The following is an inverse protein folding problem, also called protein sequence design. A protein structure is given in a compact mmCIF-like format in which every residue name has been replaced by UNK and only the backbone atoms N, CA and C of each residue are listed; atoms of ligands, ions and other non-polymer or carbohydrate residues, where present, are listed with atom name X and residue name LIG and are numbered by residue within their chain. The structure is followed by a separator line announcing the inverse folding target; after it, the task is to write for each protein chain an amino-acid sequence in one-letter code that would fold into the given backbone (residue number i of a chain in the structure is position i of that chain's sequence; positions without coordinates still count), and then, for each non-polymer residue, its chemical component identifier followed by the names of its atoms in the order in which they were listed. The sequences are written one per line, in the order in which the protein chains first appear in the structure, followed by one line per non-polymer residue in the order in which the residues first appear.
data_IF_140098171459
#
_entry.id   IF_140098171459
#
_cell.length_a   1.000
_cell.length_b   1.000
_cell.length_c   1.000
_cell.angle_alpha   90.00
_cell.angle_beta   90.00
_cell.angle_gamma   90.00
#
_symmetry.space_group_name_H-M   'P 1'
#
loop_
_entity.id
_entity.type
_entity.pdbx_description
1 polymer ?
#
# COMPACT_ATOMS: atom_id res chain seq x y z
N UNK A 1 1.77 7.85 11.76
CA UNK A 1 1.61 7.20 10.56
C UNK A 1 3.29 6.46 10.99
N UNK A 2 3.06 5.32 10.93
CA UNK A 2 4.07 4.47 10.89
C UNK A 2 3.56 3.14 10.01
N UNK A 3 4.70 2.48 9.56
CA UNK A 3 4.32 1.15 9.07
C UNK A 3 4.76 0.08 9.90
N UNK A 4 4.07 -0.76 9.94
CA UNK A 4 4.24 -1.62 10.86
C UNK A 4 3.68 -3.42 10.79
N UNK A 5 4.06 -3.94 11.63
CA UNK A 5 3.52 -5.44 11.26
C UNK A 5 2.46 -5.64 12.39
N UNK A 6 1.36 -6.25 12.24
CA UNK A 6 -0.05 -6.52 13.18
C UNK A 6 0.86 -7.68 14.07
N UNK A 7 0.81 -7.70 15.39
CA UNK A 7 1.21 -8.76 16.29
C UNK A 7 -0.12 -9.61 16.91
N UNK A 8 -1.67 -8.71 17.65
CA UNK A 8 -2.27 -9.17 18.10
C UNK A 8 -3.34 -8.64 17.56
N UNK A 9 -4.43 -9.26 17.73
CA UNK A 9 -6.03 -8.75 17.27
C UNK A 9 -7.07 -9.14 18.47
N UNK A 10 -7.75 -8.16 18.29
CA UNK A 10 -8.65 -8.28 19.47
C UNK A 10 -10.48 -8.26 19.56
N UNK A 11 -11.15 -8.76 19.22
CA UNK A 11 -12.76 -8.31 18.87
C UNK A 11 -12.75 -7.04 20.16
N UNK A 12 -13.82 -6.14 19.58
CA UNK A 12 -13.97 -5.24 20.30
C UNK A 12 -15.32 -5.37 21.07
N UNK A 13 -14.66 -4.87 22.32
CA UNK A 13 -16.20 -5.13 23.63
C UNK A 13 -16.85 -4.70 23.30
N UNK A 14 -18.16 -5.06 23.83
CA UNK A 14 -19.24 -5.00 23.27
C UNK A 14 -20.47 -3.62 24.04
N UNK A 15 -19.11 -3.00 25.03
CA UNK A 15 -19.80 -1.63 25.48
C UNK A 15 -19.31 -0.44 24.25
N UNK A 16 -18.42 -0.43 23.31
CA UNK A 16 -17.89 0.02 22.54
C UNK A 16 -18.70 -0.35 21.42
N UNK A 17 -19.71 0.40 20.89
CA UNK A 17 -20.54 0.36 19.93
C UNK A 17 -20.01 0.84 18.39
N UNK A 18 -19.39 1.83 18.61
CA UNK A 18 -18.58 2.20 17.33
C UNK A 18 -17.17 1.67 16.78
N UNK A 19 -16.53 0.69 17.38
CA UNK A 19 -15.13 0.14 17.42
C UNK A 19 -15.86 -1.14 16.82
N UNK A 20 -14.96 -1.70 15.80
CA UNK A 20 -14.84 -3.13 15.34
C UNK A 20 -14.36 -3.63 15.69
N UNK A 21 -13.22 -3.27 15.79
CA UNK A 21 -11.53 -4.22 16.24
C UNK A 21 -10.51 -3.42 16.76
N UNK A 22 -10.13 -3.92 17.47
CA UNK A 22 -8.38 -3.38 18.01
C UNK A 22 -7.77 -4.33 18.24
N UNK A 23 -6.41 -4.03 17.03
CA UNK A 23 -5.30 -4.81 16.72
C UNK A 23 -3.57 -3.58 17.19
N UNK A 24 -2.60 -4.42 17.81
CA UNK A 24 -1.52 -3.97 17.81
C UNK A 24 -0.46 -4.19 16.76
N UNK A 25 0.32 -3.20 16.75
CA UNK A 25 1.35 -3.08 15.43
C UNK A 25 2.24 -2.64 16.08
N UNK A 26 3.47 -3.58 15.89
CA UNK A 26 4.94 -3.42 16.07
C UNK A 26 5.31 -2.64 15.08
N UNK A 27 5.54 -1.16 15.22
CA UNK A 27 6.31 -0.27 14.64
C UNK A 27 7.72 -0.50 13.62
N UNK A 28 8.02 -0.87 12.31
CA UNK A 28 8.80 -0.77 11.34
C UNK A 28 9.96 0.64 11.05
N UNK A 29 8.94 1.21 10.92
CA UNK A 29 9.27 3.00 10.25
C UNK A 29 8.48 3.06 10.68
N UNK A 30 8.38 5.17 11.51
CA UNK A 30 7.92 5.94 11.66
C UNK A 30 8.03 7.11 11.06
N UNK A 31 7.06 7.90 10.63
CA UNK A 31 6.69 9.15 9.90
C UNK A 31 6.60 10.33 11.04
N UNK A 32 5.39 9.44 11.66
CA UNK A 32 4.57 11.00 12.52
C UNK A 32 3.79 9.92 14.08
N UNK A 33 3.83 10.74 15.45
CA UNK A 33 2.63 9.92 16.01
C UNK A 33 1.85 10.94 17.24
N UNK A 34 1.11 11.66 17.00
CA UNK A 34 0.63 12.09 18.03
C UNK A 34 0.25 12.32 19.79
N UNK A 35 -0.58 11.20 19.79
CA UNK A 35 -0.93 10.60 21.03
C UNK A 35 0.61 10.29 22.12
N UNK A 36 0.45 10.34 23.51
CA UNK A 36 0.38 9.51 24.59
C UNK A 36 1.82 8.94 24.67
N UNK A 37 2.95 9.99 23.92
CA UNK A 37 4.35 8.80 23.80
C UNK A 37 4.95 9.40 22.14
N UNK A 38 4.10 9.67 21.30
CA UNK A 38 4.57 9.35 20.13
C UNK A 38 6.04 10.23 20.05
N UNK A 39 6.07 11.09 20.71
CA UNK A 39 7.65 11.73 20.39
C UNK A 39 8.92 11.09 21.00
N UNK A 40 8.86 10.01 21.59
CA UNK A 40 9.43 8.91 21.96
C UNK A 40 9.54 7.60 21.81
N UNK A 41 8.14 7.78 20.65
CA UNK A 41 8.00 6.05 20.07
C UNK A 41 9.56 5.76 18.83
N UNK A 42 9.67 4.55 18.80
CA UNK A 42 10.92 3.67 18.17
C UNK A 42 10.51 2.74 17.29
N UNK A 43 11.26 2.68 16.51
CA UNK A 43 11.32 0.94 15.71
C UNK A 43 11.16 -0.08 17.24
N UNK A 44 10.17 -1.41 17.15
CA UNK A 44 10.37 -2.03 17.76
C UNK A 44 9.28 -2.15 18.77
N UNK A 45 8.56 -0.60 19.36
CA UNK A 45 7.32 -0.25 20.01
C UNK A 45 6.45 -0.83 19.55
N UNK A 46 5.06 -1.18 20.61
CA UNK A 46 4.13 -1.63 19.58
C UNK A 46 3.03 -0.07 19.80
N UNK A 47 2.32 0.26 19.42
CA UNK A 47 0.91 0.50 18.94
C UNK A 47 -0.48 0.08 18.75
N UNK A 48 -1.02 0.27 19.34
CA UNK A 48 -2.37 0.08 19.33
C UNK A 48 -3.34 0.79 18.55
N UNK A 49 -4.21 0.22 17.76
CA UNK A 49 -5.30 0.53 16.60
C UNK A 49 -6.13 -0.14 17.20
N UNK A 50 -7.54 0.59 16.18
CA UNK A 50 -8.40 0.52 15.99
C UNK A 50 -9.03 0.64 14.90
N UNK A 51 -10.33 -0.16 14.76
CA UNK A 51 -11.16 0.41 12.86
C UNK A 51 -12.62 0.19 13.94
N UNK A 52 -13.20 1.77 13.82
CA UNK A 52 -14.21 2.47 13.74
C UNK A 52 -15.22 2.37 12.80
N UNK A 53 -16.49 2.03 12.80
CA UNK A 53 -18.00 1.62 12.32
C UNK A 53 -17.86 3.20 11.09
N UNK A 54 -17.63 4.45 11.71
CA UNK A 54 -17.33 5.13 11.02
C UNK A 54 -16.28 6.01 11.59
N UNK A 55 -15.74 6.96 10.59
CA UNK A 55 -14.52 7.95 10.46
C UNK A 55 -13.18 7.23 10.00
N UNK A 56 -12.91 5.56 9.99
CA UNK A 56 -12.19 4.71 9.69
C UNK A 56 -12.24 4.57 7.88
N UNK A 57 -11.07 4.94 7.54
CA UNK A 57 -10.60 4.67 5.77
C UNK A 57 -9.45 3.67 6.12
N UNK A 58 -10.54 2.61 4.92
CA UNK A 58 -9.79 1.09 4.93
C UNK A 58 -9.03 0.79 3.79
N UNK A 59 -8.14 0.75 3.24
CA UNK A 59 -7.61 -0.07 2.34
C UNK A 59 -6.84 -1.24 2.55
N UNK A 60 -7.19 -2.36 1.35
CA UNK A 60 -6.49 -3.21 1.51
C UNK A 60 -5.73 -3.27 0.34
N UNK A 61 -4.64 -3.57 -0.26
CA UNK A 61 -3.91 -3.90 -1.21
C UNK A 61 -4.24 -2.96 -2.10
N UNK A 62 -4.47 -1.59 -2.23
CA UNK A 62 -4.56 -0.40 -2.61
C UNK A 62 -6.14 -0.09 -3.03
N UNK A 63 -7.29 -1.52 -2.22
CA UNK A 63 -8.39 -1.12 -2.72
C UNK A 63 -9.22 -0.68 -1.50
N UNK A 64 -10.00 0.41 -1.75
CA UNK A 64 -10.78 1.06 -0.28
C UNK A 64 -12.00 -0.23 -0.22
N UNK A 65 -12.06 -0.45 0.90
CA UNK A 65 -12.80 -0.77 1.28
C UNK A 65 -13.71 -0.56 2.52
N UNK A 66 -15.28 -1.38 2.64
CA UNK A 66 -15.76 -0.93 4.08
C UNK A 66 -14.92 -1.53 4.90
N UNK A 67 -15.61 -0.59 6.48
CA UNK A 67 -14.97 -1.13 7.81
C UNK A 67 -14.87 -2.30 8.49
N UNK A 68 -15.90 -3.29 7.68
CA UNK A 68 -16.30 -4.62 8.32
C UNK A 68 -15.58 -5.27 7.71
N UNK A 69 -15.21 -4.91 5.99
CA UNK A 69 -14.23 -6.02 5.73
C UNK A 69 -13.17 -6.37 6.34
N UNK A 70 -12.71 -4.79 6.37
CA UNK A 70 -11.10 -4.33 6.78
C UNK A 70 -11.12 -5.52 8.01
N UNK A 71 -11.75 -5.44 9.08
CA UNK A 71 -11.75 -5.85 10.34
C UNK A 71 -11.76 -6.90 10.40
N UNK A 72 -12.48 -7.89 9.26
CA UNK A 72 -12.50 -8.86 8.99
C UNK A 72 -10.86 -9.69 8.32
N UNK A 73 -10.73 -8.85 7.55
CA UNK A 73 -9.00 -9.29 7.01
C UNK A 73 -8.03 -9.36 8.08
N UNK A 74 -8.18 -8.07 8.86
CA UNK A 74 -6.92 -7.74 10.19
C UNK A 74 -6.76 -9.35 10.73
N UNK A 75 -5.41 -9.57 10.77
CA UNK A 75 -4.99 -10.78 11.43
C UNK A 75 -3.64 -10.69 11.48
N UNK A 76 -2.60 -11.31 12.80
CA UNK A 76 -1.36 -11.28 12.99
C UNK A 76 -0.39 -11.37 11.74
N UNK A 77 0.64 -11.01 11.90
CA UNK A 77 1.52 -11.12 10.37
C UNK A 77 1.26 -9.78 9.20
N UNK A 78 0.48 -9.94 9.01
CA UNK A 78 0.19 -8.83 7.93
C UNK A 78 0.94 -7.37 8.17
N UNK A 79 1.23 -6.80 7.47
CA UNK A 79 1.70 -5.53 7.28
C UNK A 79 1.20 -4.47 6.92
N UNK A 80 1.10 -3.05 7.54
CA UNK A 80 0.24 -2.05 6.71
C UNK A 80 0.93 -0.68 6.97
N UNK A 81 0.49 0.54 6.63
CA UNK A 81 0.30 2.05 6.94
C UNK A 81 -0.33 2.23 7.90
N UNK A 82 -0.33 3.17 8.86
CA UNK A 82 -1.40 3.20 9.79
C UNK A 82 -1.11 4.77 10.26
N UNK A 83 -2.01 5.45 10.04
CA UNK A 83 -1.82 7.09 10.27
C UNK A 83 -3.28 7.05 11.60
N UNK A 84 -2.78 6.85 12.55
CA UNK A 84 -3.74 6.73 13.89
C UNK A 84 -5.12 5.41 13.59
N UNK A 85 -6.13 6.46 14.01
CA UNK A 85 -7.35 5.63 13.44
C UNK A 85 -8.19 5.47 12.64
N UNK A 86 -7.99 6.06 11.74
CA UNK A 86 -7.94 7.29 10.26
C UNK A 86 -8.11 6.62 9.04
N UNK A 87 -6.78 6.72 8.56
CA UNK A 87 -6.32 5.84 7.56
C UNK A 87 -5.37 4.69 7.87
N UNK A 88 -6.16 3.33 7.62
CA UNK A 88 -5.79 2.13 7.59
C UNK A 88 -5.61 1.36 6.46
N UNK A 89 -4.15 1.48 6.17
CA UNK A 89 -3.27 0.41 4.61
C UNK A 89 -2.97 -1.13 4.94
N UNK A 90 -3.45 -2.03 4.66
CA UNK A 90 -2.75 -3.33 5.16
C UNK A 90 -2.70 -4.09 3.67
N UNK A 91 -1.30 -4.24 3.45
CA UNK A 91 -0.84 -5.28 3.11
C UNK A 91 -1.19 -6.94 3.25
N UNK A 92 -2.09 -7.59 2.53
CA UNK A 92 -1.81 -9.18 2.24
C UNK A 92 -0.85 -10.11 2.08
N UNK A 93 0.33 -9.45 0.98
CA UNK A 93 1.30 -10.19 0.98
C UNK A 93 2.56 -10.57 1.78
N UNK A 94 3.05 -11.21 1.58
CA UNK A 94 4.53 -11.14 3.28
C UNK A 94 4.82 -9.84 2.14
N UNK A 95 5.64 -9.00 3.82
CA UNK A 95 6.39 -7.98 3.99
C UNK A 95 7.81 -7.63 2.78
N UNK A 96 8.21 -6.64 2.43
CA UNK A 96 9.20 -6.66 1.37
C UNK A 96 10.19 -5.50 1.98
N UNK A 97 11.45 -5.86 1.71
CA UNK A 97 12.06 -4.81 1.89
C UNK A 97 12.41 -3.82 0.93
N UNK A 98 12.65 -2.42 1.58
CA UNK A 98 12.86 -1.42 0.39
C UNK A 98 13.56 -0.33 1.24
N UNK A 99 14.41 0.44 0.18
CA UNK A 99 15.60 1.42 0.02
C UNK A 99 15.90 1.65 -1.10
N UNK A 100 16.99 2.54 -1.00
CA UNK A 100 18.01 2.91 -1.91
C UNK A 100 19.67 2.08 -1.92
N UNK A 101 19.86 1.45 -3.42
CA UNK A 101 20.44 1.20 -3.17
C UNK A 101 22.40 2.15 -3.36
N UNK A 102 23.31 1.47 -2.77
CA UNK A 102 24.58 2.83 -2.06
C UNK A 102 25.48 2.01 -3.08
N UNK A 103 26.00 0.80 -2.62
CA UNK A 103 26.51 0.40 -3.50
C UNK A 103 26.55 -1.45 -3.62
N UNK A 104 27.35 -1.72 -4.54
CA UNK A 104 27.18 -2.92 -5.71
C UNK A 104 28.39 -3.73 -5.37
N UNK A 105 28.19 -4.96 -4.60
CA UNK A 105 29.68 -5.51 -5.04
C UNK A 105 29.04 -6.80 -5.87
N UNK A 106 30.12 -8.47 -5.88
CA UNK A 106 30.21 -9.35 -6.91
C UNK A 106 29.01 -10.31 -6.10
N UNK A 107 28.34 -10.28 -4.69
CA UNK A 107 26.96 -10.73 -4.27
C UNK A 107 26.84 -10.44 -3.82
N UNK A 108 26.27 -9.54 -3.33
CA UNK A 108 26.02 -8.21 -2.10
C UNK A 108 25.85 -7.31 -2.86
N UNK A 109 24.61 -5.99 -2.04
CA UNK A 109 24.64 -5.27 -2.65
C UNK A 109 24.40 -4.56 -1.14
N UNK A 110 24.59 -2.65 -0.83
CA UNK A 110 24.15 -2.01 0.38
C UNK A 110 22.92 -1.27 -0.10
N UNK A 111 21.71 -1.79 1.24
CA UNK A 111 20.39 -1.09 0.86
C UNK A 111 20.22 0.01 1.90
N UNK A 112 20.26 1.14 1.74
CA UNK A 112 19.90 2.20 2.38
C UNK A 112 18.59 2.69 2.55
N UNK A 113 17.72 1.72 3.84
CA UNK A 113 16.54 1.80 4.50
C UNK A 113 16.29 3.19 4.92
N UNK A 114 15.67 4.09 4.30
CA UNK A 114 14.91 5.32 5.04
C UNK A 114 13.70 5.25 5.62
N UNK A 115 13.75 5.35 6.39
CA UNK A 115 12.52 5.33 7.43
C UNK A 115 11.72 6.37 7.63
N UNK A 116 11.90 7.74 7.27
CA UNK A 116 10.81 9.11 7.03
C UNK A 116 11.47 9.93 5.85
N UNK A 117 10.90 10.73 5.06
CA UNK A 117 11.10 11.33 4.31
C UNK A 117 11.18 13.05 4.67
N UNK A 118 10.94 13.11 6.22
CA UNK A 118 10.67 14.39 7.12
C UNK A 118 12.13 14.96 7.49
N UNK A 119 13.18 16.23 6.96
CA UNK A 119 14.19 16.42 7.45
C UNK A 119 13.98 16.24 9.52
N UNK A 120 13.29 16.78 9.78
CA UNK A 120 12.90 17.17 11.15
C UNK A 120 13.42 15.84 12.29
N UNK A 121 12.83 14.31 11.32
CA UNK A 121 12.56 13.52 11.83
C UNK A 121 13.95 12.62 11.17
N UNK A 122 14.91 12.92 10.87
CA UNK A 122 15.65 11.57 10.28
C UNK A 122 17.08 11.39 11.29
N UNK A 123 16.85 12.53 11.91
CA UNK A 123 17.98 12.51 13.46
C UNK A 123 17.49 11.42 14.06
N UNK A 124 16.16 11.27 14.56
CA UNK A 124 15.56 10.28 15.57
C UNK A 124 15.09 9.29 14.56
N UNK A 125 15.42 8.89 13.17
CA UNK A 125 14.54 8.27 12.69
C UNK A 125 16.58 7.84 11.59
N UNK A 126 17.62 7.43 11.99
CA UNK A 126 18.87 7.22 10.78
C UNK A 126 17.91 6.24 10.16
N UNK A 127 18.25 6.63 8.79
CA UNK A 127 18.97 5.55 7.08
C UNK A 127 19.59 4.29 8.29
N UNK A 128 19.12 2.77 7.89
CA UNK A 128 19.85 1.89 8.09
C UNK A 128 20.13 1.19 6.86
N UNK A 129 21.46 1.15 6.73
CA UNK A 129 22.08 0.48 5.57
C UNK A 129 22.85 -0.92 6.23
N UNK A 130 22.12 -2.09 5.11
CA UNK A 130 21.90 -3.16 5.26
C UNK A 130 22.56 -4.03 3.85
N UNK A 131 23.67 -4.98 4.34
CA UNK A 131 24.45 -5.67 3.03
C UNK A 131 23.51 -6.79 2.90
N UNK A 132 22.74 -6.99 1.68
CA UNK A 132 21.63 -7.52 1.34
C UNK A 132 21.98 -8.45 0.00
N UNK A 133 22.14 -9.90 0.53
CA UNK A 133 23.12 -11.04 -1.01
C UNK A 133 22.09 -11.56 -2.25
N UNK A 134 22.89 -11.47 -2.99
CA UNK A 134 22.10 -12.12 -4.42
C UNK A 134 23.03 -12.94 -5.00
N UNK A 135 22.51 -14.07 -5.47
CA UNK A 135 23.17 -15.03 -6.68
C UNK A 135 22.09 -14.79 -8.13
N UNK A 136 22.68 -15.58 -8.99
CA UNK A 136 22.27 -16.01 -10.36
C UNK A 136 20.31 -16.44 -10.08
N UNK A 137 19.59 -17.05 -9.09
CA UNK A 137 18.72 -17.00 -8.65
C UNK A 137 17.49 -16.38 -8.53
N UNK A 138 17.93 -15.11 -8.41
CA UNK A 138 17.43 -14.11 -7.95
C UNK A 138 16.49 -13.16 -9.71
N UNK A 139 14.86 -13.00 -9.63
CA UNK A 139 14.91 -12.51 -10.85
C UNK A 139 14.83 -11.07 -10.45
N UNK A 140 15.50 -10.47 -11.74
CA UNK A 140 15.63 -9.21 -11.36
C UNK A 140 14.59 -8.04 -12.36
N UNK A 141 13.71 -7.14 -11.67
CA UNK A 141 12.89 -6.49 -12.91
C UNK A 141 13.30 -5.05 -12.54
N UNK A 142 12.63 -4.08 -13.84
CA UNK A 142 12.75 -2.19 -13.47
C UNK A 142 11.21 -2.24 -14.00
N UNK A 143 10.46 -1.98 -12.47
CA UNK A 143 8.92 -1.73 -12.19
C UNK A 143 8.46 -3.11 -13.06
N UNK A 144 7.38 -3.12 -13.93
CA UNK A 144 6.38 -4.41 -14.74
C UNK A 144 7.78 -4.93 -15.38
N UNK A 145 8.70 -4.63 -15.63
CA UNK A 145 9.63 -5.30 -17.20
C UNK A 145 10.75 -5.92 -16.46
N UNK A 146 11.38 -7.23 -16.86
CA UNK A 146 12.03 -7.90 -16.68
C UNK A 146 13.14 -7.50 -17.02
N UNK A 147 14.59 -7.78 -16.46
CA UNK A 147 15.31 -7.19 -16.38
C UNK A 147 16.92 -7.64 -15.72
N UNK A 148 18.33 -7.25 -15.49
CA UNK A 148 19.58 -7.67 -15.18
C UNK A 148 19.74 -7.05 -13.85
N UNK A 149 20.95 -7.72 -12.78
CA UNK A 149 21.14 -7.48 -11.75
C UNK A 149 22.38 -6.16 -11.82
N UNK A 150 22.82 -5.83 -13.23
CA UNK A 150 23.61 -4.31 -13.79
C UNK A 150 22.93 -3.21 -13.80
N UNK A 151 21.14 -3.29 -14.15
CA UNK A 151 20.63 -2.52 -14.53
C UNK A 151 19.51 -2.27 -12.96
N UNK A 152 19.17 -2.79 -12.21
CA UNK A 152 18.13 -2.92 -11.51
C UNK A 152 19.26 -2.52 -9.99
N UNK A 153 19.99 -2.84 -9.85
CA UNK A 153 21.10 -2.97 -8.73
C UNK A 153 21.97 -1.46 -8.95
N UNK A 154 22.18 -0.51 -10.13
CA UNK A 154 22.34 0.52 -10.00
C UNK A 154 22.63 1.82 -8.95
N UNK A 155 23.63 1.84 -8.10
CA UNK A 155 23.59 2.93 -7.43
C UNK A 155 22.36 4.33 -7.17
N UNK A 156 21.59 4.66 -6.29
CA UNK A 156 20.77 6.15 -6.32
C UNK A 156 19.13 5.05 -6.65
N UNK A 157 19.26 4.12 -6.97
CA UNK A 157 17.67 3.44 -7.85
C UNK A 157 17.23 2.50 -6.48
N UNK A 158 15.67 3.09 -6.41
CA UNK A 158 15.02 2.65 -4.99
C UNK A 158 14.44 1.11 -5.73
N UNK A 159 14.76 -0.11 -4.88
CA UNK A 159 13.91 -1.58 -4.85
C UNK A 159 13.26 -2.15 -3.92
N UNK A 160 12.41 -2.83 -4.09
CA UNK A 160 11.49 -3.85 -3.86
C UNK A 160 12.28 -4.92 -3.52
N UNK A 161 12.78 -5.50 -2.40
CA UNK A 161 13.10 -6.97 -2.10
C UNK A 161 11.72 -7.99 -1.84
N UNK A 162 11.57 -8.46 -2.35
CA UNK A 162 10.51 -9.69 -2.37
C UNK A 162 10.70 -10.88 -1.76
N UNK A 163 10.50 -11.82 -1.09
CA UNK A 163 10.84 -12.94 -0.57
C UNK A 163 10.11 -13.86 -1.49
N UNK A 164 10.38 -15.51 -1.77
CA UNK A 164 9.70 -15.91 -2.60
C UNK A 164 8.36 -16.15 -2.03
N UNK A 165 7.26 -16.31 -3.30
CA UNK A 165 6.03 -15.99 -2.62
C UNK A 165 4.90 -17.55 -3.14
N UNK A 166 4.06 -18.16 -2.94
CA UNK A 166 2.98 -19.13 -4.11
C UNK A 166 2.46 -18.06 -4.44
N UNK A 167 1.73 -18.58 -5.43
CA UNK A 167 0.49 -18.01 -6.57
C UNK A 167 -0.45 -17.46 -5.20
N UNK A 168 -1.33 -16.27 -5.44
CA UNK A 168 -2.14 -15.80 -4.44
C UNK A 168 -3.34 -15.21 -5.24
N UNK A 169 -4.49 -15.94 -5.13
CA UNK A 169 -5.22 -15.53 -5.49
C UNK A 169 -6.82 -15.32 -4.99
N UNK A 170 -6.96 -13.74 -5.05
CA UNK A 170 -7.94 -12.86 -4.58
C UNK A 170 -8.98 -12.39 -5.26
N UNK A 171 -10.60 -12.90 -4.32
CA UNK A 171 -11.69 -12.95 -4.46
C UNK A 171 -12.04 -11.14 -3.70
N UNK A 172 -12.70 -10.77 -4.42
CA UNK A 172 -13.24 -9.17 -4.14
C UNK A 172 -14.52 -9.20 -4.35
N UNK A 173 -15.66 -8.76 -3.14
CA UNK A 173 -17.31 -8.73 -3.62
C UNK A 173 -17.59 -7.96 -4.35
N UNK A 174 -18.64 -7.31 -4.55
CA UNK A 174 -19.04 -5.79 -5.20
C UNK A 174 -19.67 -5.61 -3.78
N UNK A 175 -20.31 -5.80 -2.14
CA UNK A 175 -20.70 -5.36 -1.48
C UNK A 175 -19.47 -5.26 -0.34
N UNK A 176 -17.99 -4.92 -0.84
CA UNK A 176 -17.11 -5.20 -0.03
C UNK A 176 -16.77 -3.57 -0.25
N UNK A 177 -16.81 -2.98 -1.08
CA UNK A 177 -16.53 -1.76 -1.38
C UNK A 177 -16.93 -0.63 -0.43
N UNK A 178 -15.89 0.53 -0.80
CA UNK A 178 -15.58 1.30 0.16
C UNK A 178 -17.36 2.32 0.35
N UNK A 179 -17.72 2.33 1.64
CA UNK A 179 -19.49 3.14 1.75
C UNK A 179 -18.62 4.63 2.08
N UNK A 180 -19.12 5.65 1.25
CA UNK A 180 -19.00 6.81 1.70
C UNK A 180 -19.47 7.33 3.16
N UNK A 181 -20.62 6.63 3.39
CA UNK A 181 -21.46 7.04 4.60
C UNK A 181 -20.78 6.90 5.38
N UNK A 182 -19.47 5.67 5.69
CA UNK A 182 -18.63 5.08 6.52
C UNK A 182 -17.80 6.68 6.67
N UNK A 183 -17.74 7.58 6.03
CA UNK A 183 -16.90 8.95 6.26
C UNK A 183 -18.12 9.58 7.09
N UNK A 184 -17.56 9.85 8.20
CA UNK A 184 -17.97 11.28 9.14
C UNK A 184 -17.98 12.62 8.10
N UNK A 185 -18.85 13.16 8.27
CA UNK A 185 -18.88 15.13 7.76
C UNK A 185 -18.36 15.61 8.14
N UNK A 186 -17.60 16.39 7.08
CA UNK A 186 -16.26 16.97 7.57
C UNK A 186 -16.47 18.09 7.67
N UNK A 187 -17.61 18.73 8.08
CA UNK A 187 -17.99 20.02 8.62
C UNK A 187 -18.18 19.51 10.26
N UNK A 188 -18.52 18.62 10.88
CA UNK A 188 -18.24 18.32 12.56
C UNK A 188 -17.35 18.20 13.02
N UNK A 189 -15.92 18.54 12.48
CA UNK A 189 -14.93 18.16 12.58
C UNK A 189 -14.41 19.11 13.52
N UNK A 190 -14.51 19.43 14.88
CA UNK A 190 -14.00 20.15 15.79
C UNK A 190 -12.48 20.27 16.30
N UNK A 191 -11.88 21.19 16.36
CA UNK A 191 -10.28 21.06 17.07
C UNK A 191 -10.69 20.24 18.23
N UNK A 192 -9.68 19.16 18.62
CA UNK A 192 -9.52 18.34 18.97
C UNK A 192 -10.26 16.65 18.71
N UNK A 193 -11.70 16.97 18.28
CA UNK A 193 -12.11 15.74 17.54
C UNK A 193 -11.42 15.23 16.19
N UNK A 194 -10.87 16.42 15.62
CA UNK A 194 -10.03 16.07 14.40
C UNK A 194 -8.56 14.82 13.71
N UNK A 195 -8.70 14.40 14.69
CA UNK A 195 -7.70 13.36 14.16
C UNK A 195 -8.00 12.02 13.86
N UNK A 196 -9.46 11.37 14.62
CA UNK A 196 -9.97 9.89 14.80
C UNK A 196 -11.04 10.38 13.82
N UNK A 197 -11.95 11.22 13.13
CA UNK A 197 -12.95 11.20 12.94
C UNK A 197 -13.08 11.99 11.85
N UNK A 198 -12.76 13.00 11.35
CA UNK A 198 -13.04 13.94 9.96
C UNK A 198 -11.91 13.36 9.19
N UNK A 199 -11.92 12.69 7.98
CA UNK A 199 -10.98 12.76 7.12
C UNK A 199 -11.82 12.51 6.15
N UNK A 200 -11.46 12.39 5.00
CA UNK A 200 -11.98 12.47 3.56
C UNK A 200 -10.60 11.26 2.82
N UNK A 201 -11.19 10.45 2.12
CA UNK A 201 -10.27 9.67 1.46
C UNK A 201 -10.78 9.79 -0.12
N UNK A 202 -10.23 9.55 -1.12
CA UNK A 202 -10.91 9.78 -2.20
C UNK A 202 -9.92 8.94 -3.23
N UNK A 203 -10.76 7.80 -3.66
CA UNK A 203 -9.82 6.99 -5.43
C UNK A 203 -9.24 7.95 -5.97
N UNK A 204 -8.23 8.03 -6.52
CA UNK A 204 -7.61 8.54 -7.82
C UNK A 204 -6.63 8.01 -8.38
N UNK A 205 -5.99 8.59 -9.46
CA UNK A 205 -5.28 8.07 -10.37
C UNK A 205 -4.07 8.85 -10.74
N UNK A 206 -3.02 8.55 -10.57
CA UNK A 206 -2.04 10.00 -11.18
C UNK A 206 -2.05 10.06 -12.25
N UNK A 207 -2.22 11.12 -12.65
CA UNK A 207 -2.00 11.42 -14.07
C UNK A 207 -0.94 12.01 -15.26
N UNK A 208 0.29 12.24 -14.08
CA UNK A 208 1.20 12.97 -14.73
C UNK A 208 1.62 13.11 -16.13
N UNK A 209 1.14 14.55 -16.67
CA UNK A 209 1.74 15.37 -17.74
C UNK A 209 2.60 16.43 -17.51
N UNK A 210 3.83 16.35 -17.47
CA UNK A 210 5.17 17.02 -17.80
C UNK A 210 5.66 16.57 -18.90
N UNK A 211 6.02 17.57 -19.67
CA UNK A 211 6.79 17.29 -21.43
C UNK A 211 7.59 15.94 -21.54
N UNK A 212 8.88 16.02 -19.75
CA UNK A 212 9.91 15.70 -19.67
C UNK A 212 9.77 13.75 -19.02
N UNK A 213 8.56 13.59 -18.15
CA UNK A 213 8.48 12.57 -17.15
C UNK A 213 9.48 12.88 -16.11
N UNK A 214 9.50 13.94 -15.94
CA UNK A 214 10.22 14.59 -14.51
C UNK A 214 9.44 14.83 -13.44
N UNK A 215 9.47 14.47 -12.13
CA UNK A 215 9.01 14.67 -10.98
C UNK A 215 9.98 15.15 -10.88
N UNK A 216 10.29 16.74 -10.49
CA UNK A 216 11.18 17.71 -9.72
C UNK A 216 10.63 17.97 -8.29
N UNK A 217 11.14 18.09 -7.07
CA UNK A 217 10.46 18.32 -6.28
C UNK A 217 9.93 19.40 -6.66
N UNK A 218 9.75 20.79 -7.01
CA UNK A 218 8.71 21.43 -7.28
C UNK A 218 7.66 21.54 -8.96
N UNK A 219 7.57 19.87 -8.92
CA UNK A 219 6.76 19.08 -9.99
C UNK A 219 5.20 19.03 -9.25
N UNK A 220 4.47 19.46 -9.98
CA UNK A 220 2.63 19.04 -9.84
C UNK A 220 2.82 17.69 -9.77
N UNK A 221 1.88 16.79 -8.92
CA UNK A 221 1.19 15.82 -9.21
C UNK A 221 -0.07 15.66 -9.46
N UNK A 222 -0.81 15.84 -10.19
CA UNK A 222 -2.22 16.08 -10.66
C UNK A 222 -2.64 14.73 -10.54
N UNK A 223 -4.07 14.18 -9.88
CA UNK A 223 -4.49 13.38 -9.47
C UNK A 223 -6.10 13.71 -9.86
N UNK A 224 -6.64 12.53 -10.58
CA UNK A 224 -8.13 12.31 -10.37
C UNK A 224 -9.12 12.24 -9.39
N UNK A 225 -9.59 12.67 -8.86
CA UNK A 225 -10.66 12.39 -8.11
C UNK A 225 -12.18 12.37 -7.84
N UNK A 226 -12.70 11.51 -7.37
CA UNK A 226 -14.34 11.10 -7.50
C UNK A 226 -15.01 12.31 -6.26
N UNK A 227 -15.58 13.06 -6.36
CA UNK A 227 -16.74 13.81 -5.47
C UNK A 227 -17.83 13.74 -6.00
N UNK A 228 -18.77 13.28 -5.37
CA UNK A 228 -20.52 13.66 -5.27
C UNK A 228 -20.73 13.16 -7.21
N UNK A 229 -20.38 12.12 -7.60
CA UNK A 229 -20.36 11.88 -9.23
C UNK A 229 -19.70 12.77 -10.14
N UNK A 230 -18.77 13.68 -9.75
CA UNK A 230 -18.24 14.61 -10.67
C UNK A 230 -16.51 14.30 -10.28
N UNK A 231 -15.74 14.28 -11.35
CA UNK A 231 -14.67 14.08 -11.36
C UNK A 231 -13.83 15.15 -11.44
N UNK A 232 -12.51 15.47 -10.67
CA UNK A 232 -11.85 16.65 -10.54
C UNK A 232 -10.41 16.12 -10.44
N UNK A 233 -9.85 17.19 -11.06
CA UNK A 233 -8.15 17.12 -11.31
C UNK A 233 -7.62 17.62 -10.45
N UNK A 234 -6.45 16.95 -9.05
CA UNK A 234 -5.46 17.90 -8.17
C UNK A 234 -4.57 17.85 -8.16
N UNK A 235 -3.77 19.09 -8.50
CA UNK A 235 -3.03 19.65 -8.44
C UNK A 235 -2.26 19.56 -6.90
N UNK A 236 -0.65 18.63 -6.76
CA UNK A 236 -0.38 18.60 -5.83
C UNK A 236 1.17 18.89 -6.02
N UNK A 237 1.75 19.69 -4.65
CA UNK A 237 3.29 19.94 -3.86
C UNK A 237 3.80 18.91 -3.67
N UNK A 238 4.72 18.66 -4.29
CA UNK A 238 4.99 16.74 -3.55
C UNK A 238 6.79 17.08 -2.62
N UNK A 239 6.60 18.24 -2.01
CA UNK A 239 7.51 18.53 -0.83
C UNK A 239 6.54 18.53 0.40
N UNK A 240 4.96 18.82 0.12
CA UNK A 240 4.78 18.91 1.15
C UNK A 240 3.33 17.75 1.20
N UNK A 241 3.18 16.45 0.24
CA UNK A 241 2.30 15.30 0.43
C UNK A 241 3.34 14.26 0.32
N UNK A 242 3.36 13.68 1.57
CA UNK A 242 3.95 11.94 1.49
C UNK A 242 3.78 11.15 0.78
N UNK A 243 4.18 10.40 -0.24
CA UNK A 243 3.70 9.26 -0.74
C UNK A 243 4.19 7.88 0.16
N UNK A 244 3.17 7.55 -0.09
CA UNK A 244 2.85 5.64 0.23
C UNK A 244 3.12 4.83 -0.59
N UNK A 245 3.81 4.30 -1.29
CA UNK A 245 4.09 3.10 -2.44
C UNK A 245 4.31 1.31 -1.86
N UNK A 246 3.33 0.99 -1.81
CA UNK A 246 2.94 -0.24 -1.09
C UNK A 246 3.01 -0.63 0.27
N UNK A 247 2.48 0.46 0.95
CA UNK A 247 2.91 0.29 2.64
C UNK A 247 4.15 1.53 2.78
N UNK A 248 4.71 1.68 2.06
CA UNK A 248 6.35 1.98 2.77
C UNK A 248 6.34 3.35 1.82
N UNK A 249 7.24 4.31 2.92
CA UNK A 249 7.02 5.88 2.47
C UNK A 249 8.07 5.91 1.50
N UNK A 250 7.91 6.07 0.45
CA UNK A 250 8.43 6.35 -1.23
C UNK A 250 8.74 8.05 -1.35
N UNK A 251 9.88 8.26 -1.88
CA UNK A 251 9.92 9.38 -2.62
C UNK A 251 8.99 9.58 -3.89
N UNK A 252 8.93 11.10 -3.95
CA UNK A 252 7.58 11.43 -4.64
C UNK A 252 8.37 10.99 -6.54
N UNK A 253 9.59 11.43 -6.74
CA UNK A 253 9.88 10.97 -8.04
C UNK A 253 9.62 9.65 -8.23
N UNK A 254 9.37 8.27 -7.33
CA UNK A 254 9.63 7.34 -7.11
C UNK A 254 8.27 6.96 -7.68
N UNK A 255 7.02 7.21 -6.51
CA UNK A 255 5.39 7.06 -6.13
C UNK A 255 4.73 7.30 -7.25
N UNK A 256 5.12 9.00 -7.36
CA UNK A 256 3.85 9.28 -8.58
C UNK A 256 4.37 9.23 -10.17
N UNK A 257 4.48 7.67 -10.23
CA UNK A 257 4.16 7.32 -12.27
C UNK A 257 2.87 7.02 -12.42
N UNK A 258 2.70 8.20 -13.93
CA UNK A 258 1.63 8.26 -14.28
C UNK A 258 0.58 6.36 -14.31
N UNK A 259 -0.96 6.70 -14.06
CA UNK A 259 -1.10 5.45 -14.55
C UNK A 259 -1.58 4.72 -13.19
N UNK A 260 -0.96 5.10 -12.07
CA UNK A 260 -0.89 4.48 -10.86
C UNK A 260 -1.76 4.77 -10.17
N UNK A 261 -2.78 3.54 -9.58
CA UNK A 261 -4.06 4.01 -8.38
C UNK A 261 -3.13 4.33 -7.42
N UNK A 262 -4.08 5.49 -6.56
CA UNK A 262 -3.87 6.11 -5.47
C UNK A 262 -5.14 6.15 -4.81
N UNK A 263 -4.44 6.35 -3.33
CA UNK A 263 -5.66 6.91 -2.53
C UNK A 263 -5.40 8.50 -2.01
N UNK A 264 -5.95 8.86 -2.55
CA UNK A 264 -5.52 10.97 -1.76
C UNK A 264 -6.44 10.82 -0.05
N UNK A 265 -5.85 10.99 0.82
CA UNK A 265 -5.68 11.18 1.75
C UNK A 265 -5.59 12.75 2.69
N UNK A 266 -7.25 12.85 2.84
CA UNK A 266 -7.52 14.44 3.23
C UNK A 266 -7.97 14.27 4.82
N UNK A 267 -6.68 15.87 5.13
CA UNK A 267 -6.97 15.83 6.75
C UNK A 267 -8.44 16.93 6.70
N UNK A 268 -9.23 16.60 7.41
CA UNK A 268 -10.25 17.66 7.65
C UNK A 268 -10.94 18.21 6.33
N UNK A 269 -11.27 19.66 6.62
CA UNK A 269 -11.63 20.28 4.97
C UNK A 269 -10.31 20.79 4.20
N UNK A 270 -9.02 19.78 4.56
CA UNK A 270 -7.83 20.57 3.96
C UNK A 270 -8.26 20.20 2.25
N UNK A 271 -8.13 21.08 0.98
CA UNK A 271 -8.22 20.95 -0.17
C UNK A 271 -7.39 19.84 -1.23
N UNK A 272 -5.74 19.99 -0.46
CA UNK A 272 -4.71 19.28 -0.45
C UNK A 272 -4.30 18.37 0.61
N UNK A 273 -4.42 16.88 -0.02
CA UNK A 273 -4.27 15.79 0.47
C UNK A 273 -2.44 15.85 0.94
N UNK A 274 -3.10 15.31 2.02
CA UNK A 274 -1.55 14.83 3.25
C UNK A 274 -0.84 13.82 3.27
N UNK A 275 -1.79 12.88 2.39
CA UNK A 275 -1.07 11.59 2.11
C UNK A 275 -1.24 11.37 0.80
N UNK A 276 -0.90 10.31 0.31
CA UNK A 276 -1.28 9.43 -1.46
C UNK A 276 -0.70 7.72 -1.11
N UNK A 277 -1.94 7.13 -0.78
CA UNK A 277 -1.07 5.71 -0.94
C UNK A 277 -1.26 5.56 -2.51
N UNK A 278 -0.38 4.79 -3.10
CA UNK A 278 0.24 4.37 -4.49
C UNK A 278 0.28 2.88 -4.07
N UNK A 279 -0.20 2.19 -5.35
CA UNK A 279 0.32 1.10 -5.63
C UNK A 279 1.55 1.10 -6.77
N UNK A 280 2.55 0.49 -6.97
CA UNK A 280 3.57 0.01 -8.05
C UNK A 280 2.90 -0.23 -8.96
N UNK A 281 2.03 -1.23 -9.29
CA UNK A 281 1.28 -1.86 -10.70
C UNK A 281 1.91 -2.95 -10.38
N UNK A 282 2.21 -4.10 -9.45
CA UNK A 282 2.85 -5.09 -9.65
C UNK A 282 2.26 -6.39 -10.80
N UNK A 283 3.15 -7.00 -10.49
CA UNK A 283 3.02 -8.69 -11.45
C UNK A 283 1.24 -8.81 -11.55
N UNK A 284 0.59 -8.32 -10.86
CA UNK A 284 -1.06 -8.68 -10.79
C UNK A 284 -1.52 -9.01 -12.19
N UNK A 285 -2.79 -9.84 -12.21
CA UNK A 285 -3.23 -10.06 -13.31
C UNK A 285 -4.75 -10.18 -12.61
N UNK A 286 -5.46 -8.82 -13.21
CA UNK A 286 -6.80 -8.15 -12.81
C UNK A 286 -7.91 -8.88 -13.74
N UNK A 287 -8.76 -9.14 -12.98
CA UNK A 287 -10.12 -9.38 -14.17
C UNK A 287 -11.45 -9.38 -13.38
N UNK A 288 -12.72 -9.92 -14.21
CA UNK A 288 -13.85 -10.48 -13.67
C UNK A 288 -13.23 -12.41 -13.73
N UNK A 289 -13.85 -12.95 -13.28
CA UNK A 289 -14.25 -14.28 -13.21
C UNK A 289 -15.09 -15.03 -14.75
N UNK A 290 -14.68 -15.44 -15.28
CA UNK A 290 -15.16 -16.48 -16.60
C UNK A 290 -15.73 -17.76 -15.92
N UNK A 291 -14.38 -18.08 -15.40
CA UNK A 291 -14.91 -19.59 -15.36
C UNK A 291 -13.49 -19.84 -14.32
N UNK A 292 -13.84 -21.11 -13.57
CA UNK A 292 -12.77 -21.41 -12.60
C UNK A 292 -13.21 -22.41 -11.92
N UNK A 293 -12.17 -23.91 -12.11
CA UNK A 293 -11.51 -25.00 -11.28
C UNK A 293 -10.90 -24.88 -11.36
N UNK A 294 -10.24 -26.16 -10.31
CA UNK A 294 -9.34 -26.58 -9.50
C UNK A 294 -8.09 -26.74 -10.01
N UNK A 295 -7.54 -26.21 -11.55
CA UNK A 295 -6.57 -25.92 -11.99
C UNK A 295 -6.35 -24.85 -12.94
N UNK A 296 -6.92 -24.68 -12.91
CA UNK A 296 -7.47 -23.83 -14.47
C UNK A 296 -8.13 -22.22 -13.83
N UNK A 297 -8.23 -21.30 -14.52
CA UNK A 297 -8.98 -19.89 -14.01
C UNK A 297 -8.56 -19.37 -15.59
N UNK A 298 -9.98 -18.50 -15.71
CA UNK A 298 -10.02 -17.74 -16.80
C UNK A 298 -10.69 -16.35 -16.43
N UNK A 299 -9.67 -15.33 -16.99
CA UNK A 299 -10.20 -14.34 -16.48
C UNK A 299 -10.40 -13.36 -18.16
N UNK A 300 -11.17 -12.53 -17.52
CA UNK A 300 -12.00 -11.04 -18.35
C UNK A 300 -11.31 -9.79 -18.30
N UNK A 301 -9.64 -9.30 -18.99
CA UNK A 301 -9.68 -7.83 -18.26
C UNK A 301 -9.61 -7.15 -20.26
N UNK A 302 -9.75 -5.84 -19.47
CA UNK A 302 -9.49 -4.62 -20.65
C UNK A 302 -8.68 -5.10 -21.41
N UNK A 303 -7.74 -6.17 -21.14
CA UNK A 303 -6.09 -6.44 -21.90
C UNK A 303 -6.62 -7.69 -23.14
N UNK A 304 -8.01 -8.65 -22.50
CA UNK A 304 -8.20 -9.21 -23.17
C UNK A 304 -8.58 -10.65 -22.19
N UNK A 305 -8.80 -11.68 -22.41
CA UNK A 305 -9.19 -13.07 -21.96
C UNK A 305 -7.69 -14.00 -21.47
N UNK A 306 -7.24 -14.24 -20.14
CA UNK A 306 -6.03 -15.10 -19.39
C UNK A 306 -6.87 -15.96 -19.13
N UNK A 307 -5.54 -17.05 -19.76
CA UNK A 307 -5.92 -18.51 -18.70
C UNK A 307 -4.95 -18.31 -18.19
N UNK A 308 -5.16 -19.45 -16.75
CA UNK A 308 -3.81 -18.95 -15.96
C UNK A 308 -3.90 -20.62 -15.35
N UNK A 309 -2.89 -21.28 -15.08
CA UNK A 309 -2.99 -22.37 -13.95
C UNK A 309 -2.97 -22.17 -12.55
N UNK A 310 -3.64 -22.79 -12.09
CA UNK A 310 -3.86 -22.33 -10.46
C UNK A 310 -2.74 -23.82 -9.77
N UNK A 311 -1.80 -23.50 -9.55
CA UNK A 311 -0.29 -23.63 -8.82
C UNK A 311 -0.84 -24.79 -7.54
N UNK A 312 -0.54 -25.96 -7.75
CA UNK A 312 -0.86 -26.92 -6.76
C UNK A 312 -0.89 -26.09 -5.04
N UNK A 313 0.33 -25.31 -4.48
CA UNK A 313 0.58 -24.68 -3.49
C UNK A 313 0.00 -22.79 -3.27
N UNK A 314 -1.66 -22.97 -4.13
CA UNK A 314 -1.97 -21.59 -4.36
C UNK A 314 -2.47 -21.17 -3.00
N UNK A 315 -2.49 -19.95 -2.57
CA UNK A 315 -3.41 -19.64 -1.27
C UNK A 315 -4.29 -18.68 -1.84
N UNK A 316 -5.51 -19.18 -1.69
CA UNK A 316 -6.23 -18.62 -1.87
C UNK A 316 -7.41 -17.62 -0.77
N UNK A 317 -8.09 -16.28 -1.28
CA UNK A 317 -8.48 -15.43 -0.22
C UNK A 317 -9.75 -14.64 -0.78
N UNK A 318 -10.60 -14.50 0.28
CA UNK A 318 -11.37 -13.39 0.17
C UNK A 318 -11.83 -12.08 1.16
N UNK A 319 -12.04 -11.21 -0.18
CA UNK A 319 -12.20 -9.91 0.73
C UNK A 319 -10.53 -9.57 1.43
N UNK A 320 -9.56 -10.03 1.17
CA UNK A 320 -8.13 -10.00 1.60
C UNK A 320 -8.04 -10.80 2.93
N UNK A 321 -9.18 -11.76 3.71
CA UNK A 321 -9.02 -12.67 4.12
C UNK A 321 -8.59 -14.20 3.75
N UNK A 322 -7.88 -14.94 4.28
CA UNK A 322 -8.11 -16.67 3.81
C UNK A 322 -9.12 -17.08 3.83
N UNK A 323 -9.11 -17.75 2.70
CA UNK A 323 -10.31 -18.96 2.12
C UNK A 323 -9.90 -19.93 1.56
N UNK A 324 -11.05 -20.98 1.11
CA UNK A 324 -10.66 -21.99 0.66
C UNK A 324 -10.90 -21.73 -1.19
N UNK A 325 -10.40 -22.83 -1.74
CA UNK A 325 -10.72 -22.95 -3.46
C UNK A 325 -12.29 -22.57 -3.56
N UNK A 326 -13.03 -23.38 -2.72
CA UNK A 326 -14.50 -23.12 -2.90
C UNK A 326 -15.67 -22.30 -2.89
N UNK A 327 -15.02 -20.84 -1.75
CA UNK A 327 -15.22 -19.50 -1.37
C UNK A 327 -14.83 -19.03 -2.64
N UNK A 328 -14.14 -19.12 -3.40
CA UNK A 328 -13.13 -18.08 -4.38
C UNK A 328 -14.19 -19.00 -5.86
N UNK A 329 -14.35 -19.80 -6.19
CA UNK A 329 -15.07 -20.24 -6.69
C UNK A 329 -16.41 -19.90 -7.03
N UNK A 330 -16.84 -17.99 -7.32
CA UNK A 330 -17.72 -17.67 -7.97
C UNK A 330 -18.24 -16.98 -8.83
N UNK A 331 -18.91 -17.30 -9.66
CA UNK A 331 -18.92 -16.40 -10.85
C UNK A 331 -19.50 -14.98 -10.73
N UNK A 332 -18.39 -13.88 -11.31
CA UNK A 332 -19.20 -12.69 -11.14
C UNK A 332 -18.30 -11.76 -10.29
N UNK A 333 -17.43 -11.88 -9.33
CA UNK A 333 -16.66 -11.15 -8.55
C UNK A 333 -15.24 -10.95 -9.32
N UNK A 334 -14.53 -9.73 -8.80
CA UNK A 334 -13.41 -9.28 -9.32
C UNK A 334 -12.20 -9.91 -8.74
N UNK A 335 -11.40 -10.73 -9.43
CA UNK A 335 -10.31 -11.15 -8.94
C UNK A 335 -8.95 -10.33 -8.88
N UNK A 336 -7.91 -11.01 -8.46
CA UNK A 336 -6.51 -10.32 -8.40
C UNK A 336 -6.15 -11.65 -8.03
N UNK A 337 -4.81 -12.15 -9.65
CA UNK A 337 -3.44 -13.11 -9.36
C UNK A 337 -2.75 -12.33 -9.11
N UNK A 338 -1.69 -12.73 -8.25
CA UNK A 338 -0.39 -12.64 -8.05
C UNK A 338 0.33 -14.06 -8.52
N UNK A 339 1.16 -13.99 -9.58
CA UNK A 339 1.78 -15.31 -10.07
C UNK A 339 2.77 -15.88 -8.55
N UNK A 340 2.87 -17.02 -9.04
CA UNK A 340 4.07 -17.68 -8.18
C UNK A 340 5.65 -16.93 -8.48
N UNK A 341 6.18 -16.39 -7.76
CA UNK A 341 7.27 -16.14 -7.90
C UNK A 341 8.59 -16.71 -7.17
N UNK A 342 9.69 -16.71 -7.36
CA UNK A 342 10.93 -16.95 -6.53
C UNK A 342 11.35 -15.67 -6.17
N UNK A 343 12.51 -15.19 -5.06
CA UNK A 343 13.23 -14.32 -4.60
C UNK A 343 13.56 -13.20 -5.66
N UNK A 344 12.62 -11.91 -5.89
CA UNK A 344 12.33 -10.77 -7.13
C UNK A 344 12.76 -9.36 -6.26
N UNK A 345 13.99 -8.79 -6.88
CA UNK A 345 14.06 -7.29 -6.74
C UNK A 345 13.47 -6.84 -8.04
N UNK A 346 12.68 -5.90 -7.54
CA UNK A 346 11.64 -4.69 -8.45
C UNK A 346 12.61 -3.27 -8.35
N UNK A 347 13.15 -2.96 -9.19
CA UNK A 347 13.80 -1.59 -9.17
C UNK A 347 13.59 -0.54 -9.65
N UNK A 348 13.21 0.71 -9.59
CA UNK A 348 12.65 2.02 -9.70
C UNK A 348 13.94 2.53 -9.90
N UNK A 349 13.98 3.59 -10.84
CA UNK A 349 15.22 4.54 -11.22
C UNK A 349 14.61 5.91 -10.50
N UNK A 350 15.27 6.59 -10.22
CA UNK A 350 14.73 7.98 -9.75
C UNK A 350 14.59 8.40 -11.27
N UNK A 351 13.83 9.05 -11.58
CA UNK A 351 13.08 10.40 -12.69
C UNK A 351 14.27 11.05 -12.84
N UNK A 352 15.49 11.27 -13.90
CA UNK A 352 16.42 12.18 -14.08
C UNK A 352 15.89 13.82 -14.04
N UNK A 353 16.45 14.37 -13.18
CA UNK A 353 16.38 16.22 -13.42
C UNK A 353 17.27 16.31 -14.43
N UNK A 354 16.69 16.76 -15.71
CA UNK A 354 17.77 17.38 -16.75
C UNK A 354 17.56 18.99 -16.60
#
# INVERSE_FOLDING_TARGET
AFTGKVTAVKKAEAKKKDTLVHFTVEIDYFDYLSRGGGRHSKVGDTSDQRVLKLGSVCVIDGRMVNAATFAKAIRPYLWGYFYETTWLDLQTTPNFQWGEVVAVGKDAFTLRVHRTHKDVHIETNPPLEIKVPYDDKISFRMESEPSDAATALKPGNWVQIHEPRPQMITLWNRDTAYDSAEQQPVEQGKRGLANDLTCRAVLGKVVTKTPDKVLDLSAQVTCDRWLKGEKETVTLNAKKTSFVLDGKLAPPKIAAVAGRDAVLCHYRSDKVPHKILVRSHDDSIRGTIMAMNAETLRLASPAGSHQITIEKDAVFQVDGAPADLQAVIRKGGDLVVLPKRGRTIIAFAPQKVN
#
